data_IF_987275098184
#
_entry.id   IF_987275098184
#
_cell.length_a   1.000
_cell.length_b   1.000
_cell.length_c   1.000
_cell.angle_alpha   90.00
_cell.angle_beta   90.00
_cell.angle_gamma   90.00
#
_symmetry.space_group_name_H-M   'P 1'
#
loop_
_entity.id
_entity.type
_entity.pdbx_description
1 polymer ?
#
# COMPACT_ATOMS: atom_id res chain seq x y z
N UNK A 1 46.68 -95.15 -2.32
CA UNK A 1 47.10 -94.46 -3.63
C UNK A 1 45.94 -93.88 -3.81
N UNK A 2 46.37 -92.44 -4.98
CA UNK A 2 45.59 -91.51 -5.29
C UNK A 2 45.56 -89.82 -4.40
N UNK A 3 46.75 -88.97 -4.35
CA UNK A 3 46.34 -87.95 -3.72
C UNK A 3 45.22 -86.82 -4.74
N UNK A 4 44.60 -86.08 -4.13
CA UNK A 4 43.91 -85.08 -4.75
C UNK A 4 44.10 -83.70 -3.40
N UNK A 5 45.14 -82.63 -4.64
CA UNK A 5 45.10 -81.82 -3.86
C UNK A 5 43.85 -80.49 -4.49
N UNK A 6 42.99 -80.03 -3.43
CA UNK A 6 42.28 -78.47 -3.68
C UNK A 6 43.11 -77.54 -3.14
N UNK A 7 43.07 -76.76 -4.47
CA UNK A 7 43.29 -75.23 -4.73
C UNK A 7 42.18 -74.44 -4.14
N UNK A 8 42.56 -73.85 -2.67
CA UNK A 8 41.65 -72.73 -2.33
C UNK A 8 42.15 -71.26 -3.44
N UNK A 9 40.95 -70.78 -4.02
CA UNK A 9 41.31 -69.72 -4.47
C UNK A 9 40.01 -68.45 -3.85
N UNK A 10 41.46 -67.57 -3.33
CA UNK A 10 40.76 -66.24 -2.63
C UNK A 10 40.12 -65.43 -3.65
N UNK A 11 38.80 -65.17 -3.53
CA UNK A 11 38.15 -64.25 -4.22
C UNK A 11 38.31 -62.60 -3.36
N UNK A 12 39.01 -61.80 -3.59
CA UNK A 12 39.31 -60.27 -3.40
C UNK A 12 38.06 -59.04 -3.67
N UNK A 13 37.24 -58.71 -3.06
CA UNK A 13 36.27 -58.33 -3.30
C UNK A 13 36.43 -56.89 -3.28
N UNK A 14 36.90 -56.02 -4.16
CA UNK A 14 36.77 -54.90 -4.46
C UNK A 14 35.87 -53.77 -4.28
N UNK A 15 35.33 -53.09 -2.97
CA UNK A 15 34.38 -52.35 -2.71
C UNK A 15 34.70 -50.88 -3.28
N UNK A 16 34.39 -50.40 -4.00
CA UNK A 16 34.18 -49.14 -4.72
C UNK A 16 33.32 -48.61 -3.72
N UNK A 17 33.80 -47.91 -2.76
CA UNK A 17 33.36 -46.43 -2.68
C UNK A 17 32.65 -45.17 -3.33
N UNK A 18 31.69 -45.29 -4.44
CA UNK A 18 31.30 -44.09 -5.10
C UNK A 18 31.23 -42.84 -3.94
N UNK A 19 31.89 -42.10 -3.57
CA UNK A 19 31.55 -40.78 -2.94
C UNK A 19 30.46 -39.34 -3.90
N UNK A 20 29.46 -39.82 -4.03
CA UNK A 20 28.67 -39.30 -4.50
C UNK A 20 28.80 -37.93 -4.26
N UNK A 21 29.44 -37.09 -4.35
CA UNK A 21 28.85 -34.92 -4.11
C UNK A 21 27.36 -35.22 -4.54
N UNK A 22 26.37 -34.75 -3.38
CA UNK A 22 25.55 -34.06 -3.84
C UNK A 22 25.91 -32.90 -3.70
N UNK A 23 25.72 -32.09 -4.89
CA UNK A 23 25.89 -30.63 -5.14
C UNK A 23 24.09 -30.45 -5.26
N UNK A 24 24.23 -29.60 -3.79
CA UNK A 24 23.22 -28.68 -3.99
C UNK A 24 22.81 -27.98 -4.70
N UNK A 25 22.07 -28.19 -5.51
CA UNK A 25 21.61 -27.13 -6.56
C UNK A 25 20.84 -25.74 -5.42
N UNK A 26 20.85 -24.96 -5.16
CA UNK A 26 20.22 -24.39 -4.74
C UNK A 26 19.43 -23.40 -5.97
N UNK A 27 18.33 -23.82 -5.71
CA UNK A 27 17.11 -23.80 -6.96
C UNK A 27 16.60 -22.59 -6.06
N UNK A 28 17.04 -21.21 -6.93
CA UNK A 28 16.79 -19.99 -7.40
C UNK A 28 15.11 -20.01 -6.97
N UNK A 29 14.55 -19.36 -6.23
CA UNK A 29 13.03 -19.22 -6.32
C UNK A 29 12.65 -18.76 -7.72
N UNK A 30 11.70 -19.17 -7.64
CA UNK A 30 10.97 -18.03 -8.96
C UNK A 30 10.44 -16.90 -8.90
N UNK A 31 10.56 -15.73 -9.57
CA UNK A 31 10.66 -14.71 -9.15
C UNK A 31 8.71 -14.38 -9.12
N UNK A 32 8.31 -13.86 -8.13
CA UNK A 32 6.74 -13.98 -7.76
C UNK A 32 6.27 -13.12 -8.78
N UNK A 33 4.73 -13.32 -9.15
CA UNK A 33 4.31 -12.71 -10.20
C UNK A 33 3.72 -11.44 -8.86
N UNK A 34 3.81 -10.08 -9.77
CA UNK A 34 3.08 -9.03 -8.86
C UNK A 34 2.19 -8.46 -9.13
N UNK A 35 1.70 -7.81 -8.61
CA UNK A 35 0.26 -7.07 -9.17
C UNK A 35 0.15 -5.52 -7.91
N UNK A 36 0.21 -4.57 -8.31
CA UNK A 36 0.21 -2.80 -7.61
C UNK A 36 -1.10 -2.06 -7.77
N UNK A 37 -1.73 -1.81 -6.88
CA UNK A 37 -3.11 -0.84 -6.79
C UNK A 37 -2.64 0.15 -6.40
N UNK A 38 -3.08 1.14 -7.09
CA UNK A 38 -2.40 2.41 -6.93
C UNK A 38 -3.99 4.01 -6.60
N UNK A 39 -3.79 4.55 -6.27
CA UNK A 39 -4.74 5.69 -5.40
C UNK A 39 -4.04 6.93 -6.23
N UNK A 40 -4.90 7.95 -6.13
CA UNK A 40 -4.40 8.85 -6.66
C UNK A 40 -4.53 10.33 -5.92
N UNK A 41 -4.39 10.88 -5.07
CA UNK A 41 -4.30 12.24 -3.87
C UNK A 41 -5.59 12.67 -4.46
N UNK A 42 -6.05 13.83 -3.89
CA UNK A 42 -7.62 14.07 -3.94
C UNK A 42 -7.69 15.18 -4.61
N UNK A 43 -8.58 15.07 -5.39
CA UNK A 43 -9.10 15.62 -6.85
C UNK A 43 -8.82 15.54 -7.55
N UNK A 44 -7.87 13.68 -7.50
CA UNK A 44 -7.01 13.73 -8.37
C UNK A 44 -7.93 12.81 -9.73
N UNK A 45 -7.55 12.17 -10.44
CA UNK A 45 -7.65 11.29 -11.54
C UNK A 45 -6.93 9.55 -11.56
N UNK A 46 -7.57 8.72 -11.94
CA UNK A 46 -6.02 7.38 -12.38
C UNK A 46 -4.98 7.78 -12.85
N UNK A 47 -5.17 8.33 -14.35
CA UNK A 47 -4.01 8.44 -14.69
C UNK A 47 -3.57 10.09 -14.14
N UNK A 48 -3.41 9.94 -12.84
CA UNK A 48 -2.81 11.19 -12.27
C UNK A 48 -1.26 11.57 -12.96
N UNK A 49 -1.05 12.08 -13.21
CA UNK A 49 0.66 13.06 -13.75
C UNK A 49 1.82 12.54 -12.68
N UNK A 50 1.43 12.71 -11.20
CA UNK A 50 1.99 12.16 -9.92
C UNK A 50 2.54 10.90 -9.60
N UNK A 51 1.48 9.81 -10.20
CA UNK A 51 1.78 8.51 -10.27
C UNK A 51 2.54 8.23 -11.46
N UNK A 52 2.52 9.14 -12.72
CA UNK A 52 3.32 8.31 -13.86
C UNK A 52 4.42 7.89 -13.74
N UNK A 53 5.76 8.15 -13.40
CA UNK A 53 6.53 8.08 -13.25
C UNK A 53 6.77 6.42 -12.64
N UNK A 54 6.11 6.76 -11.33
CA UNK A 54 6.02 5.44 -10.54
C UNK A 54 5.59 3.97 -11.47
N UNK A 55 4.02 4.31 -11.99
CA UNK A 55 3.82 3.34 -12.71
C UNK A 55 4.66 3.24 -13.86
N UNK A 56 5.42 3.88 -14.86
CA UNK A 56 6.02 3.54 -15.78
C UNK A 56 7.45 2.49 -15.34
N UNK A 57 7.58 2.35 -14.14
CA UNK A 57 8.88 2.39 -13.33
C UNK A 57 8.07 0.43 -13.18
N UNK A 58 6.93 0.46 -12.77
CA UNK A 58 6.33 -0.56 -12.18
C UNK A 58 6.33 -1.94 -13.45
N UNK A 59 5.36 -1.39 -14.26
CA UNK A 59 5.01 -1.88 -15.16
C UNK A 59 5.43 -2.90 -16.14
N UNK A 60 7.13 -2.65 -16.19
CA UNK A 60 8.04 -3.67 -17.08
C UNK A 60 8.22 -4.90 -16.17
N UNK A 61 7.66 -5.15 -14.81
CA UNK A 61 7.72 -5.90 -13.71
C UNK A 61 6.64 -6.30 -13.20
N UNK A 62 5.46 -5.95 -12.75
CA UNK A 62 4.13 -5.91 -11.93
C UNK A 62 3.13 -5.39 -13.05
N UNK A 63 2.06 -6.02 -12.79
CA UNK A 63 0.69 -5.72 -13.12
C UNK A 63 0.31 -4.25 -12.31
N UNK A 64 -0.29 -2.91 -12.83
CA UNK A 64 -0.69 -2.10 -12.72
C UNK A 64 -1.79 -1.49 -12.33
N UNK A 65 -2.75 -1.84 -11.32
CA UNK A 65 -4.12 -1.20 -11.73
C UNK A 65 -3.94 0.61 -10.89
N UNK A 66 -4.94 1.26 -11.89
CA UNK A 66 -4.91 2.87 -11.73
C UNK A 66 -6.57 2.90 -11.15
N UNK A 67 -7.29 3.31 -10.14
CA UNK A 67 -8.08 3.26 -9.72
C UNK A 67 -8.62 4.58 -9.14
N UNK A 68 -9.79 5.18 -9.68
CA UNK A 68 -10.41 6.08 -9.84
C UNK A 68 -11.68 5.95 -8.55
N UNK A 69 -11.04 6.99 -7.29
CA UNK A 69 -11.66 6.52 -6.10
C UNK A 69 -12.67 8.01 -5.88
N UNK A 70 -13.34 8.05 -4.66
CA UNK A 70 -14.76 8.58 -4.59
C UNK A 70 -14.26 9.56 -4.38
N UNK A 71 -12.57 10.27 -3.99
CA UNK A 71 -12.21 11.53 -4.03
C UNK A 71 -12.09 12.40 -4.96
N UNK A 72 -12.10 11.65 -6.22
CA UNK A 72 -11.57 12.19 -7.69
C UNK A 72 -12.32 13.82 -8.10
N UNK A 73 -11.35 14.03 -8.87
CA UNK A 73 -12.28 15.24 -9.38
C UNK A 73 -13.91 15.32 -10.19
N UNK A 74 -14.12 14.13 -10.39
CA UNK A 74 -15.16 13.85 -10.73
C UNK A 74 -16.76 13.10 -9.74
N UNK A 75 -15.90 12.62 -9.02
CA UNK A 75 -16.80 11.79 -8.07
C UNK A 75 -17.09 12.48 -6.48
N UNK A 76 -15.79 13.48 -6.19
CA UNK A 76 -16.73 14.08 -4.67
C UNK A 76 -16.70 13.77 -4.00
N UNK A 77 -16.66 12.55 -2.95
CA UNK A 77 -17.24 12.16 -2.10
C UNK A 77 -18.24 11.32 -2.73
N UNK A 78 -19.17 10.96 -3.88
CA UNK A 78 -19.90 9.96 -4.21
C UNK A 78 -20.50 8.97 -2.94
N UNK A 79 -19.41 8.49 -2.43
CA UNK A 79 -19.55 7.54 -1.58
C UNK A 79 -18.63 7.41 -0.61
N UNK A 80 -18.94 6.65 0.75
CA UNK A 80 -18.36 7.03 1.91
C UNK A 80 -16.95 6.21 2.06
N UNK A 81 -16.35 6.55 2.98
CA UNK A 81 -15.02 5.80 2.92
C UNK A 81 -14.93 3.89 2.90
N UNK A 82 -15.58 3.53 3.13
CA UNK A 82 -15.80 1.75 3.72
C UNK A 82 -15.93 1.65 1.67
N UNK A 83 -16.95 1.98 1.09
CA UNK A 83 -16.81 1.72 -0.81
C UNK A 83 -15.68 2.06 -1.11
N UNK A 84 -14.94 3.22 -1.08
CA UNK A 84 -13.46 3.07 -0.81
C UNK A 84 -12.14 1.55 -0.73
N UNK A 85 -12.43 1.42 0.32
CA UNK A 85 -12.11 0.15 1.08
C UNK A 85 -12.47 -0.89 0.09
N UNK A 86 -13.94 -1.09 -0.31
CA UNK A 86 -14.11 -2.45 -0.68
C UNK A 86 -13.76 -2.35 -2.26
N UNK A 87 -13.49 -1.40 -2.79
CA UNK A 87 -12.65 -0.72 -4.15
C UNK A 87 -11.77 -1.39 -4.50
N UNK A 88 -11.09 -0.98 -3.49
CA UNK A 88 -9.58 -1.45 -3.32
C UNK A 88 -9.36 -2.81 -3.22
N UNK A 89 -10.20 -3.27 -2.54
CA UNK A 89 -10.32 -4.80 -2.04
C UNK A 89 -10.87 -5.82 -3.06
N UNK A 90 -11.88 -5.04 -4.19
CA UNK A 90 -12.00 -5.65 -5.40
C UNK A 90 -10.39 -6.08 -6.32
N UNK A 91 -9.49 -4.67 -6.33
CA UNK A 91 -8.88 -4.86 -7.02
C UNK A 91 -7.48 -5.97 -6.90
N UNK A 92 -7.79 -5.88 -5.68
CA UNK A 92 -6.75 -7.03 -4.57
C UNK A 92 -7.18 -8.49 -4.61
N UNK A 93 -8.79 -8.23 -4.92
CA UNK A 93 -9.01 -9.84 -5.17
C UNK A 93 -8.95 -10.04 -6.55
N UNK A 94 -9.41 -9.22 -7.53
CA UNK A 94 -8.88 -9.68 -8.93
C UNK A 94 -7.47 -9.96 -9.31
N UNK A 95 -6.62 -9.28 -8.64
CA UNK A 95 -4.62 -9.88 -8.87
C UNK A 95 -4.95 -11.35 -8.22
N UNK A 96 -5.84 -11.77 -7.35
CA UNK A 96 -4.98 -12.83 -6.68
C UNK A 96 -5.83 -13.86 -7.69
N UNK A 97 -7.52 -13.31 -8.38
CA UNK A 97 -7.78 -14.93 -9.01
C UNK A 97 -7.38 -14.80 -10.02
N UNK A 98 -6.36 -13.88 -10.93
CA UNK A 98 -5.42 -14.30 -12.00
C UNK A 98 -4.47 -14.89 -11.68
N UNK A 99 -4.78 -15.26 -10.48
CA UNK A 99 -2.94 -15.89 -10.23
C UNK A 99 -1.42 -14.70 -9.55
N UNK A 100 -2.01 -13.74 -9.22
CA UNK A 100 -1.28 -12.89 -8.51
C UNK A 100 -0.49 -13.10 -7.38
N UNK A 101 0.46 -13.96 -7.05
CA UNK A 101 1.54 -14.19 -5.83
C UNK A 101 1.77 -13.04 -4.55
N UNK A 102 2.08 -12.10 -5.10
CA UNK A 102 2.22 -10.62 -4.35
C UNK A 102 1.89 -9.42 -5.34
N UNK A 103 0.83 -8.83 -4.11
CA UNK A 103 -0.09 -7.32 -4.11
C UNK A 103 0.04 -6.81 -3.09
N UNK A 104 1.00 -4.96 -3.91
CA UNK A 104 1.05 -4.52 -3.14
C UNK A 104 -0.25 -3.30 -3.33
N UNK A 105 -0.66 -2.39 -2.08
CA UNK A 105 -1.46 -1.35 -2.67
C UNK A 105 -0.98 0.31 -2.18
N UNK A 106 -1.06 1.11 -2.41
CA UNK A 106 -0.51 2.21 -2.39
C UNK A 106 -1.16 3.37 -2.89
N UNK A 107 -0.33 4.37 -3.52
CA UNK A 107 -1.19 5.71 -3.54
C UNK A 107 -0.07 7.10 -3.15
N UNK A 108 -0.80 8.35 -3.95
CA UNK A 108 -0.09 9.29 -3.40
C UNK A 108 -1.16 10.30 -2.65
N UNK A 109 -0.45 11.12 -1.68
CA UNK A 109 -1.52 11.70 -0.56
C UNK A 109 -2.92 11.15 -0.09
N UNK A 110 -4.13 11.25 -0.40
CA UNK A 110 -5.51 10.60 0.09
C UNK A 110 -5.02 8.90 -0.60
N UNK A 111 -4.12 8.97 -1.65
CA UNK A 111 -4.19 7.19 -1.88
C UNK A 111 -3.23 6.89 -1.16
N UNK A 112 -2.54 7.70 -0.59
CA UNK A 112 -1.24 6.61 0.38
C UNK A 112 -2.03 6.74 2.11
N UNK A 113 -3.28 7.28 2.24
CA UNK A 113 -4.23 7.36 3.45
C UNK A 113 -4.71 6.65 3.31
N UNK A 114 -5.65 5.96 2.05
CA UNK A 114 -6.17 4.56 1.90
C UNK A 114 -5.56 3.76 2.03
N UNK A 115 -4.66 3.91 1.95
CA UNK A 115 -3.66 2.18 1.83
C UNK A 115 -3.35 2.01 2.93
N UNK A 116 -2.88 2.70 3.87
CA UNK A 116 -3.07 2.84 5.45
C UNK A 116 -4.20 2.32 5.66
N UNK A 117 -5.29 3.06 5.80
CA UNK A 117 -6.65 2.39 6.25
C UNK A 117 -7.14 1.11 5.62
N UNK A 118 -6.33 0.39 4.37
CA UNK A 118 -7.24 -0.43 3.99
C UNK A 118 -6.49 -1.65 5.14
N UNK A 119 -5.32 -1.33 5.32
CA UNK A 119 -4.29 -2.61 6.04
C UNK A 119 -5.21 -2.92 7.12
N UNK A 120 -5.50 -1.62 7.99
CA UNK A 120 -6.46 -1.47 9.36
C UNK A 120 -7.74 -2.22 9.12
N UNK A 121 -8.07 -2.29 7.77
CA UNK A 121 -9.59 -2.63 7.69
C UNK A 121 -9.95 -3.90 7.21
N UNK A 122 -8.73 -4.46 6.17
CA UNK A 122 -8.97 -5.45 5.30
C UNK A 122 -7.57 -6.61 5.57
N UNK A 123 -6.56 -5.92 5.48
CA UNK A 123 -5.61 -6.20 6.00
C UNK A 123 -4.53 -7.53 4.80
N UNK A 124 -5.17 -7.35 3.55
CA UNK A 124 -5.14 -9.04 2.75
C UNK A 124 -3.91 -8.91 1.70
N UNK A 125 -3.24 -7.39 1.62
CA UNK A 125 -2.50 -7.00 0.89
C UNK A 125 -0.99 -7.33 1.44
N UNK A 126 0.10 -7.54 0.65
CA UNK A 126 1.49 -8.12 1.37
C UNK A 126 2.47 -7.02 0.96
N UNK A 127 1.96 -6.12 1.18
CA UNK A 127 2.56 -4.48 1.09
C UNK A 127 2.10 -2.99 1.24
N UNK A 128 2.79 -1.89 1.17
CA UNK A 128 2.16 -0.95 1.25
C UNK A 128 3.05 0.24 0.71
N UNK A 129 2.94 0.92 0.04
CA UNK A 129 3.31 1.78 -0.86
C UNK A 129 3.08 3.42 -0.72
N UNK A 130 2.41 3.72 0.38
CA UNK A 130 2.61 5.15 0.86
C UNK A 130 3.61 6.32 0.47
N UNK A 131 2.66 7.17 -0.48
CA UNK A 131 3.98 8.60 -1.18
C UNK A 131 3.57 9.59 -0.93
N UNK A 132 4.42 10.49 -0.47
CA UNK A 132 3.83 11.62 0.32
C UNK A 132 2.30 12.10 0.65
N UNK A 133 2.12 11.14 1.75
CA UNK A 133 0.55 10.73 2.59
C UNK A 133 0.38 12.12 2.92
N UNK A 134 -1.18 12.38 2.73
CA UNK A 134 -2.17 13.52 2.79
C UNK A 134 -3.41 13.22 3.34
N UNK A 135 -3.99 14.30 3.19
CA UNK A 135 -5.84 14.51 3.81
C UNK A 135 -5.19 13.76 5.43
N UNK A 136 -5.29 14.77 6.05
CA UNK A 136 -5.34 14.81 7.69
C UNK A 136 -6.84 15.41 8.60
N UNK A 137 -7.73 14.55 8.72
CA UNK A 137 -8.77 15.06 9.25
C UNK A 137 -9.07 15.86 10.71
N UNK A 138 -8.01 15.17 11.27
CA UNK A 138 -7.71 16.34 12.38
C UNK A 138 -7.06 17.19 12.20
N UNK A 139 -6.40 17.82 11.36
CA UNK A 139 -5.95 19.34 11.26
C UNK A 139 -7.05 19.96 10.37
N UNK A 140 -7.97 19.18 9.93
CA UNK A 140 -8.93 20.17 8.78
C UNK A 140 -9.84 20.46 9.99
N UNK A 141 -10.30 19.26 10.66
CA UNK A 141 -11.08 20.18 11.85
C UNK A 141 -10.81 21.48 12.54
N UNK A 142 -9.61 21.44 12.84
CA UNK A 142 -8.92 23.23 13.28
C UNK A 142 -9.02 24.43 12.39
N UNK A 143 -9.70 23.85 11.29
CA UNK A 143 -10.03 25.14 10.23
C UNK A 143 -11.59 25.44 10.07
N UNK A 144 -11.92 26.58 10.67
CA UNK A 144 -13.32 27.09 11.01
C UNK A 144 -14.18 26.85 10.13
N UNK A 145 -14.05 27.09 8.45
CA UNK A 145 -14.69 26.87 7.42
C UNK A 145 -15.16 25.42 6.90
N UNK A 146 -14.25 24.48 7.46
CA UNK A 146 -14.17 23.49 6.57
C UNK A 146 -15.28 22.47 8.24
N UNK A 147 -14.41 22.80 9.34
CA UNK A 147 -14.80 22.15 10.36
C UNK A 147 -16.79 22.38 10.61
N UNK A 148 -16.89 23.30 10.53
CA UNK A 148 -18.69 23.65 10.04
C UNK A 148 -19.36 22.73 8.98
N UNK A 149 -18.83 22.38 7.72
CA UNK A 149 -19.57 21.25 6.94
C UNK A 149 -19.17 19.53 7.75
N UNK A 150 -17.91 19.71 8.31
CA UNK A 150 -17.87 18.31 9.08
C UNK A 150 -19.05 18.38 10.36
N UNK A 151 -18.89 19.30 11.24
CA UNK A 151 -19.97 19.17 12.19
C UNK A 151 -21.32 19.17 11.63
N UNK A 152 -21.67 20.04 10.83
CA UNK A 152 -23.03 19.56 9.55
C UNK A 152 -23.17 18.13 9.47
N UNK A 153 -22.22 17.37 9.02
CA UNK A 153 -22.45 15.77 8.28
C UNK A 153 -22.43 15.38 9.84
N UNK A 154 -21.52 15.67 10.59
CA UNK A 154 -21.87 14.75 11.95
C UNK A 154 -23.41 14.67 12.71
N UNK A 155 -24.08 16.09 12.60
CA UNK A 155 -25.05 15.92 13.31
C UNK A 155 -25.88 14.96 12.50
N UNK A 156 -25.94 15.32 11.08
CA UNK A 156 -26.82 14.62 10.55
C UNK A 156 -26.49 13.11 10.26
N UNK A 157 -25.75 12.60 10.38
CA UNK A 157 -25.49 11.17 10.97
C UNK A 157 -25.79 10.63 12.15
N UNK A 158 -25.64 11.69 13.28
CA UNK A 158 -26.49 11.25 14.62
C UNK A 158 -27.61 11.21 14.21
N UNK A 159 -28.30 12.47 13.59
CA UNK A 159 -29.80 12.07 13.74
C UNK A 159 -30.49 10.64 12.41
N UNK A 160 -29.78 10.10 11.85
CA UNK A 160 -30.24 8.97 11.62
C UNK A 160 -29.86 9.76 10.14
N UNK A 161 -29.99 10.76 9.85
CA UNK A 161 -30.01 11.55 8.30
C UNK A 161 -28.72 11.08 7.40
N UNK A 162 -28.31 10.44 7.31
CA UNK A 162 -26.55 10.27 6.91
C UNK A 162 -26.87 9.98 5.23
N UNK A 163 -28.06 10.21 4.34
CA UNK A 163 -28.32 10.50 3.47
C UNK A 163 -28.26 11.97 3.02
N UNK A 164 -29.13 12.87 3.48
CA UNK A 164 -29.09 14.46 3.55
C UNK A 164 -27.51 14.94 2.62
N UNK A 165 -27.84 15.38 1.69
CA UNK A 165 -26.67 16.25 1.05
C UNK A 165 -26.30 17.28 1.79
N UNK A 166 -24.95 17.51 2.34
CA UNK A 166 -23.79 18.76 3.09
C UNK A 166 -23.21 19.18 2.26
N UNK A 167 -23.67 20.89 2.09
CA UNK A 167 -22.34 21.73 1.64
C UNK A 167 -21.43 21.49 2.71
N UNK A 168 -20.18 21.53 2.22
CA UNK A 168 -18.65 21.64 2.54
C UNK A 168 -17.69 22.45 2.16
N UNK A 169 -16.91 23.14 2.88
CA UNK A 169 -15.34 23.59 2.09
C UNK A 169 -14.48 22.32 2.33
N UNK A 170 -13.92 22.17 1.25
CA UNK A 170 -12.93 21.17 1.33
C UNK A 170 -11.66 21.42 0.94
N UNK A 171 -10.72 21.15 1.56
CA UNK A 171 -9.31 21.43 1.23
C UNK A 171 -7.96 21.10 0.64
N UNK A 172 -7.20 21.23 -0.32
CA UNK A 172 -6.28 20.72 -0.91
C UNK A 172 -4.57 21.58 -0.94
N UNK A 173 -3.76 21.35 -0.48
CA UNK A 173 -2.60 22.09 -0.91
C UNK A 173 -2.70 23.94 -0.84
N UNK A 174 -3.20 24.06 -0.14
CA UNK A 174 -4.00 25.34 0.14
C UNK A 174 -5.58 26.05 -0.55
N UNK A 175 -6.04 24.85 -1.64
CA UNK A 175 -6.73 25.65 -2.51
C UNK A 175 -8.03 25.09 -1.62
N UNK A 176 -9.58 25.78 -1.90
CA UNK A 176 -10.48 25.38 -0.90
C UNK A 176 -11.53 25.19 -2.47
N UNK A 177 -12.03 24.33 -2.40
CA UNK A 177 -13.26 24.04 -3.04
C UNK A 177 -14.49 23.67 -2.57
N UNK A 178 -15.94 24.04 -2.71
CA UNK A 178 -16.87 23.83 -2.27
C UNK A 178 -17.32 22.05 -2.53
N UNK A 179 -17.80 21.65 -1.98
CA UNK A 179 -18.38 20.30 -2.46
C UNK A 179 -19.57 20.06 -1.51
N UNK A 180 -20.35 19.06 -2.30
CA UNK A 180 -21.94 18.66 -2.30
C UNK A 180 -22.13 17.29 -1.85
N UNK A 181 -22.31 16.33 -0.99
CA UNK A 181 -22.01 15.01 -0.66
C UNK A 181 -23.14 14.76 0.08
N UNK A 182 -23.33 13.38 0.86
CA UNK A 182 -24.12 12.91 1.13
C UNK A 182 -23.13 12.96 2.60
N UNK A 183 -23.95 13.41 3.77
CA UNK A 183 -23.45 12.96 5.62
C UNK A 183 -22.80 12.05 5.70
N UNK A 184 -23.10 10.74 5.20
CA UNK A 184 -22.76 9.61 5.54
C UNK A 184 -20.85 9.63 4.92
N UNK A 185 -21.29 10.00 3.75
CA UNK A 185 -19.63 9.93 2.64
C UNK A 185 -18.82 11.22 3.47
N UNK A 186 -19.29 12.49 3.31
CA UNK A 186 -18.83 13.30 4.17
C UNK A 186 -18.06 12.99 5.71
N UNK A 187 -18.40 12.81 6.83
CA UNK A 187 -18.16 12.10 8.25
C UNK A 187 -17.26 10.97 7.48
N UNK A 188 -17.52 10.01 6.84
CA UNK A 188 -16.89 9.08 6.68
C UNK A 188 -14.93 9.43 6.87
N UNK A 189 -15.04 10.05 5.74
CA UNK A 189 -13.87 10.68 5.04
C UNK A 189 -13.15 11.76 6.13
N UNK A 190 -13.86 12.90 6.78
CA UNK A 190 -13.70 13.89 7.61
C UNK A 190 -13.58 13.58 9.28
N UNK A 191 -14.39 12.38 9.74
CA UNK A 191 -14.02 12.49 10.84
C UNK A 191 -13.06 12.12 11.61
N UNK A 192 -12.00 13.21 12.30
CA UNK A 192 -11.27 13.02 13.28
C UNK A 192 -10.61 11.59 13.80
N UNK A 193 -11.33 10.88 14.58
CA UNK A 193 -11.25 9.63 15.06
C UNK A 193 -11.80 8.53 14.23
N UNK A 194 -12.04 9.03 12.40
CA UNK A 194 -12.63 7.74 11.70
C UNK A 194 -11.13 6.57 11.10
N UNK A 195 -11.40 6.90 9.31
CA UNK A 195 -9.88 5.66 8.96
C UNK A 195 -9.65 6.89 8.19
N UNK A 196 -9.86 7.85 8.40
CA UNK A 196 -8.53 9.13 7.23
C UNK A 196 -7.90 9.43 8.31
N UNK A 197 -7.43 8.94 9.88
CA UNK A 197 -6.90 9.15 10.54
C UNK A 197 -5.68 8.29 10.96
N UNK A 198 -4.62 8.73 9.71
CA UNK A 198 -3.44 7.83 9.19
C UNK A 198 -2.63 7.10 10.17
N UNK A 199 -2.78 7.71 12.11
CA UNK A 199 -1.77 7.39 13.21
C UNK A 199 -2.80 6.20 13.57
N UNK A 200 -3.86 6.25 13.79
CA UNK A 200 -5.33 5.61 13.84
C UNK A 200 -5.24 4.35 13.05
N UNK A 201 -4.93 4.14 11.68
CA UNK A 201 -4.59 3.25 11.14
C UNK A 201 -3.55 2.65 10.77
N UNK A 202 -2.50 3.55 11.34
CA UNK A 202 -1.46 2.87 11.09
C UNK A 202 -1.22 1.72 12.32
N UNK A 203 -1.63 2.15 13.44
CA UNK A 203 -1.66 1.24 14.50
C UNK A 203 -2.38 0.04 14.55
N UNK A 204 -3.75 0.27 14.01
CA UNK A 204 -4.86 -0.88 13.98
C UNK A 204 -4.06 -1.97 11.99
N UNK A 205 -3.11 -1.81 11.60
CA UNK A 205 -2.86 -2.90 10.69
C UNK A 205 -3.38 -4.22 11.53
N UNK A 206 -4.08 -4.92 10.92
CA UNK A 206 -4.08 -6.50 11.61
C UNK A 206 -3.20 -7.30 10.62
N UNK A 207 -2.06 -6.92 10.38
CA UNK A 207 -0.62 -7.88 10.20
C UNK A 207 0.31 -7.05 10.25
N UNK A 208 1.55 -7.30 10.71
CA UNK A 208 2.93 -6.66 9.73
C UNK A 208 3.44 -7.32 8.61
N UNK A 209 3.14 -5.99 7.52
CA UNK A 209 3.59 -6.42 6.29
C UNK A 209 4.42 -4.74 6.04
N UNK A 210 5.81 -4.95 5.08
CA UNK A 210 6.51 -4.39 4.90
C UNK A 210 5.93 -3.15 4.02
N UNK A 211 6.49 -1.73 4.75
CA UNK A 211 5.80 -0.89 3.70
C UNK A 211 6.95 0.08 3.59
N UNK A 212 7.23 0.49 2.36
CA UNK A 212 7.35 1.36 1.73
C UNK A 212 7.34 2.66 1.73
N UNK A 213 7.54 3.71 2.46
CA UNK A 213 7.44 5.37 2.87
C UNK A 213 8.00 5.90 1.85
N UNK A 214 7.43 6.64 1.55
CA UNK A 214 8.15 8.29 0.88
C UNK A 214 7.71 9.28 0.88
N UNK A 215 8.79 10.11 1.48
CA UNK A 215 8.12 11.79 1.53
C UNK A 215 8.99 12.57 0.91
N UNK A 216 8.72 13.89 0.71
CA UNK A 216 9.77 14.58 0.45
C UNK A 216 10.03 16.26 1.47
N UNK A 217 11.09 16.18 1.63
CA UNK A 217 11.80 17.35 2.50
C UNK A 217 10.78 18.58 2.54
N UNK A 218 10.29 18.82 1.52
CA UNK A 218 9.32 20.39 1.37
C UNK A 218 7.95 19.77 1.59
N UNK A 219 7.53 18.45 1.56
CA UNK A 219 6.11 18.47 2.25
C UNK A 219 5.49 18.40 3.53
N UNK A 220 4.31 19.26 3.86
CA UNK A 220 4.00 19.94 4.94
C UNK A 220 3.81 18.81 6.16
N UNK A 221 3.30 17.45 5.65
CA UNK A 221 3.58 16.08 6.89
C UNK A 221 5.26 16.05 7.02
N UNK A 222 6.41 15.93 6.47
CA UNK A 222 7.39 15.48 6.61
C UNK A 222 8.42 16.08 8.29
N UNK A 223 7.65 17.20 8.82
CA UNK A 223 8.17 17.58 10.38
C UNK A 223 7.64 16.45 11.62
N UNK A 224 6.63 15.69 11.09
CA UNK A 224 6.15 14.98 11.95
C UNK A 224 5.48 13.66 11.36
N UNK A 225 5.83 13.44 10.30
CA UNK A 225 4.93 11.97 9.66
C UNK A 225 5.71 11.03 10.06
N UNK A 226 6.55 10.71 10.52
CA UNK A 226 8.06 9.50 11.10
C UNK A 226 7.31 9.35 12.42
N UNK A 227 7.19 10.18 13.02
CA UNK A 227 7.00 9.75 14.99
C UNK A 227 5.39 9.73 14.74
N UNK A 228 4.46 10.77 14.42
CA UNK A 228 3.51 10.65 14.57
C UNK A 228 2.82 9.12 13.61
N UNK A 229 3.18 9.10 12.28
CA UNK A 229 2.53 7.44 12.20
C UNK A 229 3.00 6.57 11.37
N UNK A 230 4.21 7.06 10.43
CA UNK A 230 5.24 5.54 10.46
C UNK A 230 5.53 5.15 11.54
N UNK A 231 6.07 5.15 12.52
CA UNK A 231 6.56 5.24 13.67
C UNK A 231 5.77 4.15 14.78
N UNK A 232 4.29 4.44 14.01
CA UNK A 232 3.08 3.51 15.10
C UNK A 232 3.01 2.60 13.62
N UNK A 233 3.38 2.27 12.98
CA UNK A 233 2.90 1.01 12.09
C UNK A 233 3.33 -0.38 13.08
N UNK A 234 3.24 -1.30 12.78
CA UNK A 234 3.87 -3.04 13.31
C UNK A 234 5.31 -2.62 12.50
N UNK A 235 6.56 -3.21 13.23
CA UNK A 235 7.66 -3.33 12.73
C UNK A 235 7.88 -4.56 11.98
N UNK A 236 7.92 -4.31 10.73
CA UNK A 236 8.62 -5.37 9.45
C UNK A 236 10.11 -4.93 9.13
N UNK A 237 10.95 -5.94 8.80
CA UNK A 237 12.52 -6.03 8.78
C UNK A 237 12.63 -5.14 7.24
N UNK A 238 11.67 -5.47 6.42
CA UNK A 238 11.78 -5.13 5.09
C UNK A 238 11.05 -3.17 5.03
N UNK A 239 10.70 -2.92 6.21
CA UNK A 239 9.81 -1.27 5.85
C UNK A 239 11.19 -0.72 5.34
N UNK A 240 10.66 0.56 5.16
CA UNK A 240 11.67 1.39 4.25
C UNK A 240 10.91 3.03 4.82
N UNK A 241 11.62 3.59 5.52
CA UNK A 241 11.05 5.27 5.55
C UNK A 241 12.22 6.18 4.43
N UNK A 242 11.77 6.78 3.55
CA UNK A 242 12.82 7.11 2.71
C UNK A 242 12.32 8.56 2.35
N UNK A 243 12.99 9.32 2.38
CA UNK A 243 12.96 10.83 2.78
C UNK A 243 14.12 10.99 1.28
N UNK A 244 13.04 12.22 0.62
CA UNK A 244 13.40 12.43 -1.00
C UNK A 244 13.77 14.33 -0.82
N UNK A 245 14.63 14.23 -1.66
CA UNK A 245 14.68 16.36 -2.05
C UNK A 245 13.01 16.48 -3.40
N UNK A 246 12.30 16.24 -2.70
CA UNK A 246 10.87 16.90 -2.88
C UNK A 246 9.74 17.66 -2.36
N UNK A 247 8.55 18.20 -3.09
CA UNK A 247 7.57 18.38 -2.26
C UNK A 247 6.31 17.21 -2.73
N UNK A 248 5.19 17.62 -2.15
CA UNK A 248 4.16 17.53 -1.85
C UNK A 248 3.97 16.18 -3.37
N UNK A 249 3.75 17.04 -4.38
CA UNK A 249 3.69 16.40 -5.63
C UNK A 249 5.06 15.84 -6.65
N UNK A 250 5.99 16.11 -6.10
CA UNK A 250 7.04 15.74 -6.70
C UNK A 250 7.85 14.08 -5.82
N UNK A 251 7.27 13.67 -5.04
CA UNK A 251 7.75 13.29 -4.24
C UNK A 251 7.38 11.62 -5.05
N UNK A 252 6.73 11.18 -5.52
CA UNK A 252 6.70 9.63 -6.05
C UNK A 252 7.76 9.63 -7.29
N UNK A 253 7.94 11.11 -8.07
CA UNK A 253 8.49 10.73 -9.21
C UNK A 253 10.28 10.63 -8.58
N UNK A 254 10.35 11.45 -7.58
CA UNK A 254 11.59 11.86 -6.54
C UNK A 254 12.34 10.14 -6.00
N UNK A 255 10.80 9.50 -5.24
CA UNK A 255 10.94 7.90 -5.16
C UNK A 255 10.59 6.96 -5.90
N UNK A 256 10.63 6.68 -7.27
CA UNK A 256 10.18 5.87 -7.85
C UNK A 256 11.16 4.74 -8.31
N UNK A 257 12.52 5.40 -8.79
CA UNK A 257 13.70 3.91 -8.49
C UNK A 257 13.95 3.30 -7.62
N UNK A 258 13.64 4.21 -6.11
CA UNK A 258 13.91 3.77 -4.90
C UNK A 258 12.85 2.61 -4.40
N UNK A 259 11.63 2.74 -4.69
CA UNK A 259 10.47 1.71 -4.68
C UNK A 259 10.44 0.66 -5.79
N UNK A 260 10.77 1.22 -7.06
CA UNK A 260 10.86 -0.24 -8.18
C UNK A 260 11.73 -1.42 -7.10
N UNK A 261 13.55 -0.80 -7.45
CA UNK A 261 14.42 -1.46 -6.86
C UNK A 261 13.30 -2.39 -5.18
N UNK A 262 12.97 -1.65 -4.25
CA UNK A 262 12.38 -2.32 -3.33
C UNK A 262 11.40 -3.17 -3.63
N UNK A 263 10.56 -3.30 -4.63
CA UNK A 263 9.60 -4.31 -5.06
C UNK A 263 10.10 -4.87 -5.56
N UNK A 264 11.19 -4.78 -6.29
CA UNK A 264 12.11 -6.05 -7.30
C UNK A 264 12.84 -6.75 -5.94
N UNK A 265 13.24 -6.11 -5.06
CA UNK A 265 13.96 -7.11 -4.19
C UNK A 265 13.00 -8.11 -3.20
N UNK A 266 11.43 -8.04 -3.46
CA UNK A 266 10.55 -8.94 -2.55
C UNK A 266 9.93 -9.56 -3.85
N UNK A 267 10.12 -9.62 -4.95
CA UNK A 267 9.53 -10.50 -5.84
C UNK A 267 10.37 -11.53 -6.74
N UNK A 268 11.71 -10.95 -6.44
CA UNK A 268 12.44 -11.56 -7.15
C UNK A 268 13.00 -11.28 -8.73
N UNK A 269 12.64 -10.09 -8.88
CA UNK A 269 12.60 -9.93 -10.68
C UNK A 269 13.40 -8.99 -11.02
#
# INVERSE_FOLDING_TARGET
>A
MRNGLATLATLATLVLVAAGCLAGASALAEPLSCGVVLMHGKWGMPQSPYLKPVVQKLEPTCQVKLLEMPWSRWRLYDKPYADAQAQIRQAVSEFRQSGVQWVAVGGQSFGANASLAYMAQVGDADAVLPMAPGHVPENFYLISDVRRGIDAAQQAVQAGQGDTLVDMTDMNQGQRRQVKASAAALWSYFDPQGLGNMALSARSFRKPVPVFWAIGTLDPLYPSGSAAIYQQLPAHADSQYLVVQANHANTPEAASEALWLWVKARTGR
#
